data_IF_201101579897
#
_entry.id   IF_201101579897
#
_cell.length_a   1.000
_cell.length_b   1.000
_cell.length_c   1.000
_cell.angle_alpha   90.00
_cell.angle_beta   90.00
_cell.angle_gamma   90.00
#
_symmetry.space_group_name_H-M   'P 1'
#
loop_
_entity.id
_entity.type
_entity.pdbx_description
1 polymer ?
#
# COMPACT_ATOMS: atom_id res chain seq x y z
N UNK A 1 41.57 7.73 23.19
CA UNK A 1 39.93 8.02 23.03
C UNK A 1 39.67 7.49 21.58
N UNK A 2 39.02 6.29 21.71
CA UNK A 2 38.19 5.87 20.81
C UNK A 2 37.10 6.35 19.89
N UNK A 3 36.85 6.81 18.74
CA UNK A 3 35.96 7.39 18.42
C UNK A 3 35.45 6.36 17.77
N UNK A 4 34.51 5.94 18.37
CA UNK A 4 33.29 5.45 18.05
C UNK A 4 32.42 5.68 16.41
N UNK A 5 33.20 5.31 15.55
CA UNK A 5 32.44 5.30 14.48
C UNK A 5 30.97 4.85 14.42
N UNK A 6 30.11 5.83 14.77
CA UNK A 6 28.34 5.57 14.36
C UNK A 6 28.53 4.92 13.03
N UNK A 7 27.62 3.89 13.55
CA UNK A 7 27.58 2.88 11.29
C UNK A 7 26.13 4.12 11.81
N UNK A 8 25.86 4.71 10.72
CA UNK A 8 24.40 5.34 10.43
C UNK A 8 23.74 4.54 9.70
N UNK A 9 23.58 3.39 10.67
CA UNK A 9 22.35 2.69 10.12
C UNK A 9 21.40 3.31 9.07
N UNK A 10 21.19 3.23 7.66
CA UNK A 10 20.67 3.84 6.85
C UNK A 10 18.71 3.59 7.21
N UNK A 11 17.77 3.74 6.72
CA UNK A 11 16.37 3.81 6.39
C UNK A 11 16.10 2.08 6.41
N UNK A 12 15.60 1.46 7.73
CA UNK A 12 15.26 -0.06 7.70
C UNK A 12 14.39 -0.50 6.24
N UNK A 13 15.42 -1.44 5.41
CA UNK A 13 15.14 -1.89 4.48
C UNK A 13 14.18 -3.10 4.28
N UNK A 14 13.55 -3.01 5.27
CA UNK A 14 12.30 -4.84 5.39
C UNK A 14 12.76 -5.98 5.00
N UNK A 15 14.42 -6.64 5.42
CA UNK A 15 15.29 -7.20 5.03
C UNK A 15 14.96 -8.12 6.48
N UNK A 16 14.73 -7.96 7.30
CA UNK A 16 14.60 -8.58 8.43
C UNK A 16 13.64 -9.58 8.95
N UNK A 17 13.85 -10.62 8.93
CA UNK A 17 13.25 -11.85 9.26
C UNK A 17 11.76 -11.45 10.53
N UNK A 18 11.88 -10.48 11.64
CA UNK A 18 10.41 -10.04 12.34
C UNK A 18 9.73 -9.41 11.46
N UNK A 19 9.93 -8.59 10.33
CA UNK A 19 8.92 -7.87 9.51
C UNK A 19 8.61 -8.60 8.79
N UNK A 20 9.08 -9.59 8.08
CA UNK A 20 8.45 -10.47 7.04
C UNK A 20 7.51 -11.29 8.02
N UNK A 21 7.81 -11.78 9.02
CA UNK A 21 7.10 -12.63 9.37
C UNK A 21 5.52 -11.99 10.06
N UNK A 22 5.63 -9.84 10.49
CA UNK A 22 4.95 -9.58 10.55
C UNK A 22 3.77 -9.17 9.41
N UNK A 23 4.39 -9.03 8.23
CA UNK A 23 4.39 -8.69 7.16
C UNK A 23 3.15 -9.87 6.47
N UNK A 24 3.38 -11.12 6.43
CA UNK A 24 2.82 -12.25 6.72
C UNK A 24 1.60 -12.53 7.25
N UNK A 25 1.34 -12.00 8.28
CA UNK A 25 0.15 -11.70 9.01
C UNK A 25 -0.69 -11.11 8.84
N UNK A 26 -0.07 -9.57 8.20
CA UNK A 26 -1.05 -8.87 7.89
C UNK A 26 -1.69 -9.42 6.53
N UNK A 27 -0.67 -9.65 5.66
CA UNK A 27 -1.50 -10.35 4.23
C UNK A 27 -2.33 -11.19 4.63
N UNK A 28 -2.52 -12.45 5.57
CA UNK A 28 -3.06 -13.39 5.88
C UNK A 28 -4.38 -12.61 6.36
N UNK A 29 -4.29 -11.48 7.02
CA UNK A 29 -5.55 -10.64 7.44
C UNK A 29 -6.19 -10.09 6.78
N UNK A 30 -5.63 -9.82 5.96
CA UNK A 30 -6.13 -8.47 4.39
C UNK A 30 -6.72 -9.76 3.71
N UNK A 31 -6.17 -10.99 3.49
CA UNK A 31 -7.20 -11.69 2.35
C UNK A 31 -8.22 -12.67 3.26
N UNK A 32 -8.12 -12.43 4.31
CA UNK A 32 -9.27 -13.09 5.04
C UNK A 32 -10.64 -11.80 5.60
N UNK A 33 -10.26 -11.23 5.40
CA UNK A 33 -11.34 -9.73 5.97
C UNK A 33 -12.02 -9.67 4.46
N UNK A 34 -11.13 -9.57 2.92
CA UNK A 34 -11.37 -9.16 2.32
C UNK A 34 -12.58 -10.64 1.82
N UNK A 35 -12.56 -12.08 2.25
CA UNK A 35 -13.67 -13.32 1.77
C UNK A 35 -14.78 -12.48 2.82
N UNK A 36 -14.81 -12.17 4.19
CA UNK A 36 -15.58 -11.92 5.22
C UNK A 36 -16.21 -10.63 4.63
N UNK A 37 -15.81 -10.01 3.88
CA UNK A 37 -16.35 -8.21 3.91
C UNK A 37 -17.10 -8.69 2.34
N UNK A 38 -16.53 -9.41 1.51
CA UNK A 38 -17.05 -9.64 0.22
C UNK A 38 -18.19 -10.40 0.28
N UNK A 39 -18.56 -12.07 1.08
CA UNK A 39 -19.57 -12.48 1.51
C UNK A 39 -20.84 -11.39 2.00
N UNK A 40 -20.62 -10.54 3.51
CA UNK A 40 -20.82 -9.94 4.07
C UNK A 40 -21.72 -8.78 2.92
N UNK A 41 -21.12 -8.02 1.92
CA UNK A 41 -21.64 -6.93 1.47
C UNK A 41 -22.74 -7.52 0.10
N UNK A 42 -22.08 -8.42 -0.34
CA UNK A 42 -23.50 -9.06 -1.04
C UNK A 42 -24.40 -9.55 -0.14
N UNK A 43 -24.67 -10.33 1.03
CA UNK A 43 -25.53 -10.26 1.61
C UNK A 43 -26.17 -9.53 2.35
N UNK A 44 -25.55 -8.55 2.69
CA UNK A 44 -26.39 -6.94 2.65
C UNK A 44 -26.69 -5.88 1.42
N UNK A 45 -26.37 -6.51 0.38
CA UNK A 45 -26.41 -5.86 -0.67
C UNK A 45 -25.59 -4.31 -0.44
N UNK A 46 -24.40 -4.08 -0.08
CA UNK A 46 -23.76 -2.82 0.34
C UNK A 46 -23.16 -2.65 -0.91
N UNK A 47 -22.50 -1.99 -1.38
CA UNK A 47 -21.76 -1.80 -2.56
C UNK A 47 -21.07 -1.24 -1.92
N UNK A 48 -20.66 -0.15 -0.81
CA UNK A 48 -19.47 0.40 0.19
C UNK A 48 -18.74 -1.19 0.75
N UNK A 49 -19.56 -1.87 1.38
CA UNK A 49 -18.32 -3.52 1.69
C UNK A 49 -17.97 -3.88 0.57
N UNK A 50 -18.93 -4.41 -0.34
CA UNK A 50 -17.66 -4.68 -1.46
C UNK A 50 -16.53 -3.72 -1.74
N UNK A 51 -16.95 -2.32 -1.98
CA UNK A 51 -15.58 -1.82 -2.54
C UNK A 51 -14.32 -1.82 -1.30
N UNK A 52 -15.05 -1.78 -0.06
CA UNK A 52 -14.00 -2.20 0.82
C UNK A 52 -13.67 -3.31 1.20
N UNK A 53 -14.14 -4.39 0.53
CA UNK A 53 -13.62 -6.37 0.11
C UNK A 53 -12.13 -5.78 -0.34
N UNK A 54 -12.63 -4.97 -1.65
CA UNK A 54 -11.49 -4.77 -2.89
C UNK A 54 -10.60 -4.52 -2.20
N UNK A 55 -10.70 -3.01 -1.05
CA UNK A 55 -9.45 -2.78 -0.64
C UNK A 55 -8.22 -3.42 -0.08
N UNK A 56 -8.83 -4.59 1.11
CA UNK A 56 -8.48 -5.87 1.12
C UNK A 56 -7.65 -6.36 0.37
N UNK A 57 -8.31 -6.52 -0.45
CA UNK A 57 -7.90 -7.77 -1.22
C UNK A 57 -6.42 -6.47 -2.41
N UNK A 58 -6.55 -5.64 -2.61
CA UNK A 58 -5.74 -5.30 -3.27
C UNK A 58 -4.04 -4.94 -2.22
N UNK A 59 -4.50 -4.84 -0.91
CA UNK A 59 -3.74 -4.59 0.35
C UNK A 59 -3.05 -6.28 -0.15
N UNK A 60 -3.68 -7.34 0.54
CA UNK A 60 -3.21 -8.54 -0.01
C UNK A 60 -1.83 -8.66 -0.79
N UNK A 61 -2.62 -7.81 -2.28
CA UNK A 61 -1.70 -8.73 -3.59
C UNK A 61 -0.76 -7.78 -3.38
N UNK A 62 -0.82 -6.52 -2.74
CA UNK A 62 0.15 -5.43 -2.91
C UNK A 62 1.37 -6.01 -2.55
N UNK A 63 1.32 -5.92 -0.66
CA UNK A 63 2.27 -6.36 0.40
C UNK A 63 2.73 -8.12 0.05
N UNK A 64 2.37 -8.91 -0.65
CA UNK A 64 2.27 -9.88 -1.11
C UNK A 64 3.21 -9.57 -2.27
N UNK A 65 3.44 -9.14 -3.04
CA UNK A 65 3.77 -9.28 -4.49
C UNK A 65 5.46 -7.80 -4.04
N UNK A 66 5.19 -7.15 -2.93
CA UNK A 66 6.33 -6.47 -2.37
C UNK A 66 7.19 -7.22 -1.85
N UNK A 67 6.44 -8.11 -1.05
CA UNK A 67 7.29 -9.36 -0.60
C UNK A 67 8.46 -10.18 -1.57
N UNK A 68 8.02 -10.45 -2.53
CA UNK A 68 8.03 -11.46 -3.40
C UNK A 68 9.05 -10.73 -4.41
N UNK A 69 9.50 -8.73 -4.74
CA UNK A 69 10.33 -8.39 -5.56
C UNK A 69 11.56 -7.56 -4.33
N UNK A 70 11.50 -7.90 -3.34
CA UNK A 70 12.16 -7.69 -2.60
C UNK A 70 13.75 -8.31 -2.89
N UNK A 71 14.87 -7.66 -3.58
CA UNK A 71 16.29 -7.65 -3.92
C UNK A 71 16.16 -8.01 -5.47
N UNK A 72 14.94 -7.67 -5.87
CA UNK A 72 15.27 -8.37 -7.64
C UNK A 72 15.43 -6.94 -8.17
N UNK A 73 15.59 -6.61 -9.49
CA UNK A 73 15.80 -6.18 -10.49
C UNK A 73 14.94 -4.97 -10.70
N UNK A 74 15.17 -3.67 -11.18
CA UNK A 74 14.29 -2.50 -11.33
C UNK A 74 13.32 -2.94 -12.15
N UNK A 75 13.54 -3.76 -13.55
CA UNK A 75 12.56 -4.00 -13.99
C UNK A 75 11.70 -4.95 -13.91
N UNK A 76 11.89 -5.85 -12.80
CA UNK A 76 11.17 -7.25 -12.40
C UNK A 76 10.36 -6.23 -11.48
N UNK A 77 10.69 -5.36 -10.52
CA UNK A 77 9.68 -4.48 -9.68
C UNK A 77 9.04 -3.56 -10.45
N UNK A 78 9.16 -3.02 -11.82
CA UNK A 78 8.65 -1.71 -12.18
C UNK A 78 7.40 -2.87 -13.11
N UNK A 79 7.44 -3.68 -13.52
CA UNK A 79 6.58 -5.30 -13.79
C UNK A 79 5.57 -5.71 -12.83
N UNK A 80 6.05 -5.67 -11.43
CA UNK A 80 5.38 -6.17 -10.30
C UNK A 80 4.27 -4.61 -9.99
N UNK A 81 4.77 -3.24 -10.07
CA UNK A 81 4.15 -2.45 -9.90
C UNK A 81 3.23 -2.62 -11.01
N UNK A 82 3.32 -2.84 -12.18
CA UNK A 82 1.80 -2.53 -13.57
C UNK A 82 1.10 -3.50 -13.09
N UNK A 83 1.56 -4.50 -12.58
CA UNK A 83 0.52 -5.36 -12.62
C UNK A 83 -0.57 -4.77 -11.53
N UNK A 84 -0.20 -4.61 -10.35
CA UNK A 84 -0.56 -3.98 -8.94
C UNK A 84 -1.58 -2.87 -9.59
N UNK A 85 -1.04 -2.03 -10.57
CA UNK A 85 -2.00 -0.73 -11.16
C UNK A 85 -2.75 -1.80 -11.99
N UNK A 86 -2.84 -2.66 -12.73
CA UNK A 86 -3.76 -3.21 -13.88
C UNK A 86 -4.68 -3.77 -12.89
N UNK A 87 -4.46 -4.54 -11.68
CA UNK A 87 -5.29 -5.12 -10.84
C UNK A 87 -6.49 -3.80 -9.99
N UNK A 88 -5.31 -2.83 -9.51
CA UNK A 88 -6.33 -1.80 -8.75
C UNK A 88 -7.41 -1.18 -9.91
N UNK A 89 -7.38 -0.86 -11.50
CA UNK A 89 -7.65 -0.24 -12.44
C UNK A 89 -9.03 -1.48 -12.59
N UNK A 90 -8.59 -2.46 -12.82
CA UNK A 90 -9.82 -3.68 -13.05
C UNK A 90 -10.97 -3.46 -12.00
N UNK A 91 -10.18 -3.66 -10.51
CA UNK A 91 -11.55 -3.59 -9.19
C UNK A 91 -12.12 -1.99 -9.66
N UNK A 92 -11.84 -0.97 -9.66
CA UNK A 92 -12.07 0.00 -9.73
C UNK A 92 -13.06 0.60 -10.85
N UNK A 93 -13.28 -0.45 -11.92
CA UNK A 93 -14.18 -0.45 -12.91
C UNK A 93 -14.83 -1.00 -12.93
N UNK A 94 -14.92 -2.63 -12.49
CA UNK A 94 -15.82 -3.27 -11.82
C UNK A 94 -16.63 -2.64 -10.19
N UNK A 95 -16.38 -1.90 -9.39
CA UNK A 95 -16.76 -1.32 -8.21
C UNK A 95 -17.41 -0.48 -8.96
N UNK A 96 -16.99 0.55 -10.10
CA UNK A 96 -17.69 2.30 -10.36
C UNK A 96 -18.72 0.93 -11.34
N UNK A 97 -19.01 0.38 -12.73
CA UNK A 97 -19.96 -0.19 -13.00
C UNK A 97 -21.03 -1.03 -12.01
N UNK A 98 -20.37 -1.75 -11.16
CA UNK A 98 -21.70 -2.24 -10.38
C UNK A 98 -22.34 -1.11 -9.69
N UNK A 99 -21.72 -0.14 -9.08
CA UNK A 99 -22.62 0.89 -8.42
C UNK A 99 -23.20 1.46 -9.33
N UNK A 100 -22.79 2.14 -10.38
CA UNK A 100 -23.95 2.94 -11.63
C UNK A 100 -25.12 1.85 -11.89
N UNK A 101 -24.45 0.18 -11.82
CA UNK A 101 -25.76 -0.18 -12.24
C UNK A 101 -27.02 -0.35 -11.30
N UNK A 102 -26.33 -0.53 -9.75
CA UNK A 102 -27.31 -0.25 -8.72
C UNK A 102 -28.17 0.88 -8.59
N UNK A 103 -27.68 1.99 -9.00
CA UNK A 103 -28.67 3.62 -8.79
C UNK A 103 -29.83 3.11 -9.67
N UNK A 104 -30.20 1.99 -10.84
CA UNK A 104 -31.37 2.03 -11.33
C UNK A 104 -32.06 1.16 -10.76
N UNK A 105 -31.51 0.10 -9.44
CA UNK A 105 -32.39 -0.90 -9.30
C UNK A 105 -32.16 -1.37 -7.26
N UNK A 106 -31.71 -0.43 -7.41
CA UNK A 106 -30.90 -1.20 -5.59
C UNK A 106 -32.02 -0.78 -4.51
N UNK A 107 -32.46 -2.04 -3.57
CA UNK A 107 -33.11 -2.27 -2.55
C UNK A 107 -32.16 -1.58 -1.60
N UNK A 108 -32.93 -0.97 -0.26
CA UNK A 108 -31.76 -0.27 0.65
C UNK A 108 -31.05 -1.33 1.28
N UNK A 109 -29.85 -1.23 1.53
CA UNK A 109 -28.75 -1.97 2.28
C UNK A 109 -29.11 -2.69 4.02
N UNK A 110 -28.42 -3.67 4.61
CA UNK A 110 -29.10 -3.85 5.21
C UNK A 110 -27.72 -3.48 6.51
N UNK A 111 -27.89 -1.82 6.86
CA UNK A 111 -27.36 -1.34 7.97
C UNK A 111 -26.72 -1.86 8.78
N UNK A 112 -27.35 -2.58 9.86
CA UNK A 112 -26.83 -3.50 10.84
C UNK A 112 -25.53 -4.52 10.73
N UNK A 113 -25.59 -4.86 8.98
CA UNK A 113 -24.57 -5.22 8.71
C UNK A 113 -23.26 -4.90 8.10
N UNK A 114 -23.50 -3.84 7.84
CA UNK A 114 -22.78 -2.96 7.43
C UNK A 114 -21.88 -2.29 8.23
N UNK A 115 -22.65 -2.07 9.42
CA UNK A 115 -22.24 -1.34 10.75
C UNK A 115 -20.96 -2.20 11.41
N UNK A 116 -21.92 -3.65 12.14
CA UNK A 116 -20.82 -4.99 12.60
C UNK A 116 -19.44 -5.11 11.57
N UNK A 117 -19.97 -5.39 10.34
CA UNK A 117 -18.91 -5.68 9.77
C UNK A 117 -17.80 -4.53 9.64
N UNK A 118 -18.01 -3.37 9.39
CA UNK A 118 -17.21 -2.17 9.17
C UNK A 118 -16.27 -1.65 10.28
N UNK A 119 -16.80 -2.41 11.87
CA UNK A 119 -16.14 -2.75 13.01
C UNK A 119 -15.15 -3.44 12.79
N UNK A 120 -15.40 -4.33 12.10
CA UNK A 120 -14.75 -5.68 11.67
C UNK A 120 -13.63 -5.15 11.60
N UNK A 121 -13.68 -4.55 9.91
CA UNK A 121 -12.68 -4.44 8.97
C UNK A 121 -11.99 -2.73 9.97
N UNK A 122 -12.60 -2.02 10.66
CA UNK A 122 -11.28 -1.13 11.23
C UNK A 122 -10.99 -1.71 12.20
N UNK A 123 -11.01 -2.76 13.08
CA UNK A 123 -10.03 -3.32 14.06
C UNK A 123 -8.97 -4.12 13.05
N UNK A 124 -9.24 -4.65 12.54
CA UNK A 124 -8.25 -5.26 11.95
C UNK A 124 -7.71 -4.32 10.87
N UNK A 125 -7.37 -3.12 10.76
CA UNK A 125 -6.89 -2.14 10.06
C UNK A 125 -6.09 -1.53 10.84
N UNK A 126 -6.25 -0.83 11.88
CA UNK A 126 -5.49 -0.83 13.49
C UNK A 126 -4.59 -2.07 13.82
N UNK A 127 -4.90 -3.16 14.11
CA UNK A 127 -3.98 -3.91 14.69
C UNK A 127 -2.91 -4.19 13.24
N UNK A 128 -3.15 -4.44 12.38
CA UNK A 128 -2.15 -4.20 10.76
C UNK A 128 -1.31 -2.82 11.21
N UNK A 129 -1.98 -1.68 11.36
CA UNK A 129 -1.52 -0.54 12.24
C UNK A 129 -0.54 -0.30 12.98
N UNK A 130 -0.62 -0.83 14.21
CA UNK A 130 -0.26 -1.74 15.42
C UNK A 130 0.33 -2.70 15.67
N UNK A 131 0.77 -3.54 14.50
CA UNK A 131 1.36 -4.35 14.17
C UNK A 131 3.21 -3.76 13.38
N UNK A 132 2.67 -2.66 12.30
CA UNK A 132 3.95 -2.18 12.08
C UNK A 132 4.40 -0.65 12.14
N UNK A 133 3.99 -0.55 13.37
CA UNK A 133 3.65 1.01 14.02
C UNK A 133 5.61 1.10 14.02
N UNK A 134 6.04 -0.20 14.48
CA UNK A 134 7.68 0.25 15.15
C UNK A 134 8.48 0.12 13.24
N UNK A 135 7.99 0.28 12.80
CA UNK A 135 7.95 0.01 11.07
C UNK A 135 8.39 1.52 10.36
N UNK A 136 7.45 2.19 11.04
CA UNK A 136 7.07 3.43 10.14
C UNK A 136 7.82 4.60 9.64
N UNK A 137 9.45 4.58 10.44
CA UNK A 137 10.12 5.42 9.64
C UNK A 137 11.48 4.35 9.11
N UNK A 138 10.74 3.33 8.43
CA UNK A 138 11.46 2.60 7.48
C UNK A 138 11.84 3.33 5.96
N UNK A 139 12.20 2.47 5.07
CA UNK A 139 12.60 3.19 3.90
C UNK A 139 10.95 3.18 3.31
N UNK A 140 11.03 3.81 2.13
CA UNK A 140 9.91 3.79 1.44
C UNK A 140 8.85 3.12 0.95
N UNK A 141 9.48 1.76 0.90
CA UNK A 141 8.93 0.71 0.49
C UNK A 141 7.88 0.08 1.98
N UNK A 142 8.67 0.04 3.08
CA UNK A 142 8.14 -0.57 4.45
C UNK A 142 6.88 0.93 5.11
N UNK A 143 7.93 2.23 4.78
CA UNK A 143 7.03 3.35 5.39
C UNK A 143 5.23 3.71 4.39
N UNK A 144 5.49 3.22 3.03
CA UNK A 144 4.05 2.89 2.21
C UNK A 144 3.12 2.20 2.77
N UNK A 145 3.66 0.65 3.11
CA UNK A 145 2.60 -0.60 3.60
C UNK A 145 1.75 -0.17 5.31
N UNK A 146 2.64 0.73 6.24
CA UNK A 146 2.54 1.15 7.28
C UNK A 146 1.05 2.56 6.79
N UNK A 147 1.50 3.60 5.80
CA UNK A 147 0.44 4.83 5.37
C UNK A 147 -0.36 3.89 4.27
N UNK A 148 -0.49 3.06 4.14
CA UNK A 148 -1.81 2.69 3.48
C UNK A 148 -2.81 1.79 4.92
N UNK A 149 -2.33 1.12 5.30
CA UNK A 149 -3.13 0.50 6.54
C UNK A 149 -3.60 1.54 7.42
N UNK A 150 -2.80 2.78 7.60
CA UNK A 150 -3.38 3.93 8.26
C UNK A 150 -4.61 4.42 7.66
N UNK A 151 -4.57 4.51 6.10
CA UNK A 151 -5.43 5.31 5.23
C UNK A 151 -6.50 4.57 5.18
N UNK A 152 -6.47 3.08 5.06
CA UNK A 152 -7.65 2.20 5.17
C UNK A 152 -8.67 2.24 6.48
N UNK A 153 -7.88 2.68 7.26
CA UNK A 153 -8.56 2.24 9.12
C UNK A 153 -9.32 4.17 8.75
N UNK A 154 -9.41 5.08 7.93
CA UNK A 154 -9.99 6.35 8.08
C UNK A 154 -11.48 5.81 6.92
N UNK A 155 -10.85 4.95 5.95
CA UNK A 155 -11.56 4.79 5.26
C UNK A 155 -13.17 3.74 5.65
N UNK A 156 -12.87 3.03 6.20
CA UNK A 156 -13.44 2.01 7.15
C UNK A 156 -14.55 2.74 8.11
N UNK A 157 -13.80 3.88 8.43
CA UNK A 157 -14.78 4.89 9.33
C UNK A 157 -15.67 5.75 8.61
N UNK A 158 -15.40 5.81 7.31
CA UNK A 158 -16.22 6.75 6.32
C UNK A 158 -17.60 5.13 5.97
N UNK A 159 -16.93 3.88 6.09
CA UNK A 159 -18.01 3.30 5.65
C UNK A 159 -19.12 3.10 7.05
N UNK A 160 -18.71 3.01 7.82
CA UNK A 160 -19.17 3.18 9.00
C UNK A 160 -20.35 4.52 9.13
N UNK A 161 -19.74 5.63 8.79
CA UNK A 161 -20.40 6.54 8.76
C UNK A 161 -21.49 6.57 7.63
N UNK A 162 -21.46 6.08 6.59
CA UNK A 162 -22.20 5.36 5.62
C UNK A 162 -23.48 4.24 6.05
N UNK A 163 -23.09 3.60 6.90
CA UNK A 163 -24.08 2.93 7.63
C UNK A 163 -25.20 3.38 8.31
N UNK A 164 -24.47 4.07 9.08
CA UNK A 164 -25.52 5.26 9.91
C UNK A 164 -26.24 6.10 9.16
N UNK A 165 -25.92 6.30 8.01
CA UNK A 165 -26.40 7.16 7.16
C UNK A 165 -27.59 6.36 6.22
N UNK A 166 -27.01 5.21 5.95
CA UNK A 166 -28.12 4.36 5.56
C UNK A 166 -29.29 3.88 6.51
N UNK A 167 -29.02 3.57 7.83
CA UNK A 167 -29.89 3.53 8.89
C UNK A 167 -31.35 4.53 9.14
N UNK A 168 -30.69 6.03 9.52
CA UNK A 168 -31.63 7.10 9.29
C UNK A 168 -31.94 7.00 8.18
N UNK A 169 -31.38 7.60 6.59
CA UNK A 169 -32.34 8.01 5.33
C UNK A 169 -33.05 6.80 4.95
N UNK A 170 -32.87 5.76 5.30
CA UNK A 170 -34.02 4.51 4.39
C UNK A 170 -33.18 4.61 3.54
N UNK A 171 -32.21 4.90 2.57
CA UNK A 171 -32.00 4.96 1.69
C UNK A 171 -30.69 4.04 1.09
N UNK A 172 -30.50 4.24 0.00
CA UNK A 172 -29.27 3.38 -0.52
C UNK A 172 -28.22 4.61 -0.85
N UNK A 173 -28.19 5.62 -1.17
CA UNK A 173 -27.62 6.75 -1.08
C UNK A 173 -26.44 6.86 -0.50
N UNK A 174 -26.26 6.93 0.81
CA UNK A 174 -25.04 7.01 1.50
C UNK A 174 -24.25 5.86 1.12
N UNK A 175 -24.85 4.22 1.11
CA UNK A 175 -23.64 3.26 0.62
C UNK A 175 -23.15 3.58 -0.86
N UNK A 176 -24.30 4.13 -2.00
CA UNK A 176 -23.70 4.17 -3.37
C UNK A 176 -22.90 5.25 -3.10
N UNK A 177 -22.66 6.69 -2.74
CA UNK A 177 -21.79 7.59 -2.31
C UNK A 177 -20.45 7.34 -2.28
N UNK A 178 -20.33 6.41 -0.77
CA UNK A 178 -19.16 5.96 -0.66
C UNK A 178 -18.52 4.80 -1.48
N UNK A 179 -19.24 3.93 -1.87
CA UNK A 179 -18.59 3.33 -3.44
C UNK A 179 -18.20 3.88 -3.79
N UNK A 180 -18.68 5.15 -4.86
CA UNK A 180 -18.24 5.82 -5.83
C UNK A 180 -17.10 6.50 -5.51
N UNK A 181 -16.71 6.84 -4.27
CA UNK A 181 -15.24 7.75 -3.39
C UNK A 181 -14.65 6.46 -3.38
N UNK A 182 -14.59 5.36 -3.18
CA UNK A 182 -13.58 4.41 -3.10
C UNK A 182 -13.55 3.98 -4.71
N UNK A 183 -14.29 3.64 -5.72
CA UNK A 183 -13.57 3.54 -7.15
C UNK A 183 -13.30 4.65 -7.69
N UNK A 184 -13.20 6.14 -7.29
CA UNK A 184 -12.69 7.10 -7.84
C UNK A 184 -10.98 6.80 -7.04
N UNK A 185 -11.03 6.23 -6.04
CA UNK A 185 -9.63 6.52 -5.28
C UNK A 185 -9.09 5.16 -5.68
N UNK A 186 -9.79 4.30 -6.40
CA UNK A 186 -9.04 3.11 -7.03
C UNK A 186 -8.85 3.20 -8.20
N UNK A 187 -9.48 3.92 -8.90
CA UNK A 187 -8.93 4.46 -10.30
C UNK A 187 -8.15 5.70 -10.25
N UNK A 188 -8.01 6.79 -10.00
CA UNK A 188 -6.79 7.22 -9.49
C UNK A 188 -5.60 7.02 -9.01
N UNK A 189 -5.73 6.05 -7.97
CA UNK A 189 -4.54 5.03 -8.26
C UNK A 189 -3.45 4.04 -8.50
N UNK A 190 -4.54 3.39 -9.59
CA UNK A 190 -4.18 2.73 -10.34
C UNK A 190 -3.67 3.67 -11.94
N UNK A 191 -4.11 4.68 -12.06
CA UNK A 191 -3.05 5.91 -13.20
C UNK A 191 -2.18 6.23 -12.50
N UNK A 192 -1.89 6.65 -11.13
CA UNK A 192 -0.61 6.52 -10.88
C UNK A 192 0.38 6.21 -10.74
N UNK A 193 0.15 4.68 -10.40
CA UNK A 193 1.11 3.79 -10.39
C UNK A 193 1.42 2.71 -11.85
N UNK A 194 0.42 2.87 -13.03
CA UNK A 194 0.76 2.74 -14.30
C UNK A 194 1.50 3.24 -14.95
N UNK A 195 1.45 5.29 -14.61
CA UNK A 195 1.98 5.78 -15.38
C UNK A 195 3.56 5.77 -14.57
N UNK A 196 3.59 5.56 -13.35
CA UNK A 196 4.87 5.65 -12.43
C UNK A 196 5.81 4.21 -13.24
N UNK A 197 4.98 3.22 -13.18
CA UNK A 197 5.42 2.07 -13.60
C UNK A 197 5.91 2.08 -15.02
N UNK A 198 5.35 2.76 -16.03
CA UNK A 198 5.77 2.83 -17.16
C UNK A 198 6.64 3.89 -17.51
N UNK A 199 7.03 4.89 -16.87
CA UNK A 199 8.14 5.36 -16.99
C UNK A 199 9.48 4.54 -16.36
N UNK A 200 9.36 4.00 -15.11
CA UNK A 200 10.78 3.13 -14.35
C UNK A 200 10.98 1.79 -15.41
N UNK A 201 10.40 1.54 -16.27
CA UNK A 201 10.24 0.31 -17.52
C UNK A 201 11.10 0.99 -18.58
N UNK A 202 10.96 2.07 -18.97
CA UNK A 202 11.46 2.83 -20.16
C UNK A 202 12.66 3.16 -19.53
N UNK A 203 12.78 4.06 -18.75
CA UNK A 203 14.15 4.33 -17.69
C UNK A 203 15.44 2.96 -17.50
N UNK A 204 15.00 2.10 -16.91
CA UNK A 204 15.83 0.83 -17.10
C UNK A 204 15.49 -0.39 -18.12
N UNK A 205 15.28 0.49 -19.53
CA UNK A 205 15.94 -0.22 -20.61
C UNK A 205 16.88 0.77 -20.85
N UNK A 206 16.96 1.92 -21.21
CA UNK A 206 18.19 2.25 -21.24
C UNK A 206 19.40 2.12 -20.09
N UNK A 207 20.79 1.43 -20.31
CA UNK A 207 21.48 1.12 -19.91
C UNK A 207 22.06 2.42 -20.02
N UNK A 208 22.82 3.08 -18.74
CA UNK A 208 23.74 4.01 -19.29
C UNK A 208 24.73 3.53 -19.80
N UNK A 209 24.38 3.54 -21.33
CA UNK A 209 25.69 3.66 -22.20
C UNK A 209 27.12 4.34 -21.28
N UNK A 210 28.10 3.68 -21.23
CA UNK A 210 29.76 3.68 -21.09
C UNK A 210 30.13 5.43 -21.59
N UNK A 211 29.46 6.38 -20.56
CA UNK A 211 30.17 7.44 -20.80
C UNK A 211 30.93 8.10 -18.94
N UNK A 212 31.32 7.24 -18.39
CA UNK A 212 31.35 7.97 -16.82
C UNK A 212 32.84 6.93 -16.87
N UNK A 213 34.24 6.73 -17.86
CA UNK A 213 34.81 6.42 -17.53
C UNK A 213 35.71 7.47 -17.94
N UNK A 214 35.47 8.93 -17.86
CA UNK A 214 36.70 10.20 -17.80
C UNK A 214 36.96 10.94 -16.58
N UNK A 215 36.44 10.40 -15.45
CA UNK A 215 36.06 11.36 -14.29
C UNK A 215 36.05 10.40 -13.26
N UNK A 216 36.64 9.30 -13.03
CA UNK A 216 37.37 8.39 -12.04
C UNK A 216 38.55 9.43 -11.49
N UNK A 217 39.54 9.72 -12.10
CA UNK A 217 40.81 10.08 -11.45
C UNK A 217 40.00 10.86 -10.07
N UNK A 218 40.19 10.23 -8.81
CA UNK A 218 40.51 10.34 -7.61
C UNK A 218 42.09 10.61 -7.29
N UNK A 219 42.49 11.75 -7.51
CA UNK A 219 43.70 12.06 -6.88
C UNK A 219 44.09 11.84 -5.72
N UNK A 220 45.05 10.68 -5.93
CA UNK A 220 46.14 10.06 -4.86
C UNK A 220 46.61 11.59 -4.02
N UNK A 221 46.21 11.83 -2.57
CA UNK A 221 46.53 12.50 -1.83
C UNK A 221 45.58 13.49 -0.60
N UNK A 222 45.68 12.19 0.18
CA UNK A 222 45.66 12.42 1.52
C UNK A 222 45.76 11.01 2.87
N UNK A 223 47.66 10.88 2.15
CA UNK A 223 48.27 10.10 3.58
C UNK A 223 49.65 10.83 3.30
N UNK A 224 49.90 11.91 3.74
CA UNK A 224 50.74 12.83 4.21
C UNK A 224 50.95 12.75 5.67
N UNK A 225 51.64 11.72 6.25
CA UNK A 225 51.86 12.01 7.78
C UNK A 225 52.80 12.32 7.98
N UNK A 226 53.40 13.52 8.27
CA UNK A 226 54.80 14.38 9.00
C UNK A 226 55.23 13.29 10.38
N UNK A 227 55.82 12.44 9.89
CA UNK A 227 57.12 12.54 11.30
C UNK A 227 57.96 13.30 11.73
N UNK A 228 57.44 13.80 12.95
CA UNK A 228 58.03 15.15 13.81
C UNK A 228 59.30 14.05 14.34
N UNK A 229 60.61 14.87 13.40
CA UNK A 229 61.87 14.74 14.12
C UNK A 229 61.90 15.37 15.38
N UNK A 230 62.40 15.19 16.50
CA UNK A 230 63.11 15.92 17.81
C UNK A 230 64.15 15.90 17.86
N UNK A 231 65.11 16.92 18.22
CA UNK A 231 65.98 17.43 18.78
C UNK A 231 65.95 18.98 19.19
N UNK A 232 66.56 18.92 20.59
CA UNK A 232 67.36 19.98 21.35
C UNK A 232 66.36 20.46 22.24
#
# INVERSE_FOLDING_TARGET
MSACCGQDHGPFDGMSNAYKKRLWIVIALNAAMFVVEMAAGQAARSQALQADALDFFADALTYGISMAVIGTSLRTRSMAAAAKGASLFLMGLWVFGSTVWRVFGAGVPEAPVMGIIGLLALAANLATVLLLVSYKDGDANVRSVWLCSRNDAIGNVVVMIAALGVWGAHSAWPDLAVAFVMAGLFLTSAFQILTQSWREYRAGGETPGDNNAADAQCGDGCCDHPTSERQS
#
